data_IF_293871708930
#
_entry.id   IF_293871708930
#
_cell.length_a   1.000
_cell.length_b   1.000
_cell.length_c   1.000
_cell.angle_alpha   90.00
_cell.angle_beta   90.00
_cell.angle_gamma   90.00
#
_symmetry.space_group_name_H-M   'P 1'
#
loop_
_entity.id
_entity.type
_entity.pdbx_description
1 polymer ?
#
# COMPACT_ATOMS: atom_id res chain seq x y z
N UNK A 1 -10.64 -11.64 -97.77
CA UNK A 1 -9.57 -11.67 -97.37
C UNK A 1 -9.68 -10.88 -95.82
N UNK A 2 -9.87 -11.26 -94.68
CA UNK A 2 -9.60 -10.57 -93.46
C UNK A 2 -9.29 -12.02 -92.60
N UNK A 3 -8.21 -11.72 -91.60
CA UNK A 3 -8.08 -12.29 -90.66
C UNK A 3 -8.54 -12.06 -89.28
N UNK A 4 -9.27 -12.88 -88.58
CA UNK A 4 -10.13 -12.57 -87.23
C UNK A 4 -9.31 -13.36 -86.56
N UNK A 5 -8.68 -12.25 -85.36
CA UNK A 5 -7.35 -12.33 -84.27
C UNK A 5 -8.52 -12.55 -83.27
N UNK A 6 -8.09 -14.16 -82.07
CA UNK A 6 -8.91 -14.26 -81.63
C UNK A 6 -7.99 -13.54 -80.33
N UNK A 7 -8.88 -12.97 -79.94
CA UNK A 7 -7.81 -12.51 -78.67
C UNK A 7 -8.92 -13.02 -77.40
N UNK A 8 -7.82 -14.07 -76.31
CA UNK A 8 -8.11 -14.69 -75.49
C UNK A 8 -8.12 -13.95 -74.15
N UNK A 9 -9.27 -13.43 -73.04
CA UNK A 9 -9.15 -12.65 -71.69
C UNK A 9 -9.21 -13.95 -70.61
N UNK A 10 -7.94 -13.48 -70.10
CA UNK A 10 -7.27 -14.16 -68.90
C UNK A 10 -7.70 -13.44 -68.03
N UNK A 11 -8.68 -13.67 -66.95
CA UNK A 11 -9.07 -12.96 -65.62
C UNK A 11 -8.64 -13.61 -64.69
N UNK A 12 -7.82 -12.58 -64.07
CA UNK A 12 -6.99 -12.25 -63.12
C UNK A 12 -8.22 -12.27 -61.97
N UNK A 13 -8.68 -13.17 -61.34
CA UNK A 13 -8.85 -13.32 -60.17
C UNK A 13 -8.16 -13.06 -58.79
N UNK A 14 -7.92 -11.48 -58.48
CA UNK A 14 -6.72 -11.28 -57.04
C UNK A 14 -8.01 -11.57 -55.54
N UNK A 15 -7.17 -12.91 -55.24
CA UNK A 15 -7.58 -12.72 -53.75
C UNK A 15 -7.31 -11.52 -53.10
N UNK A 16 -8.28 -11.08 -52.51
CA UNK A 16 -7.65 -9.87 -51.69
C UNK A 16 -8.20 -10.46 -50.31
N UNK A 17 -6.85 -10.90 -49.67
CA UNK A 17 -6.93 -11.62 -47.73
C UNK A 17 -7.16 -10.08 -47.64
N UNK A 18 -8.19 -9.92 -46.79
CA UNK A 18 -8.38 -9.23 -45.61
C UNK A 18 -8.10 -9.96 -44.25
N UNK A 19 -6.76 -9.04 -44.12
CA UNK A 19 -6.11 -8.79 -42.76
C UNK A 19 -7.03 -9.05 -42.28
N UNK A 20 -7.48 -9.16 -41.11
CA UNK A 20 -7.75 -9.07 -39.66
C UNK A 20 -7.22 -8.87 -38.66
N UNK A 21 -7.17 -6.93 -39.13
CA UNK A 21 -6.36 -6.87 -37.42
C UNK A 21 -7.14 -6.66 -36.09
N UNK A 22 -6.51 -7.63 -35.37
CA UNK A 22 -7.12 -8.02 -33.75
C UNK A 22 -6.44 -6.58 -33.59
N UNK A 23 -7.27 -5.56 -33.01
CA UNK A 23 -7.16 -4.67 -32.23
C UNK A 23 -7.10 -5.24 -31.10
N UNK A 24 -5.58 -5.58 -30.27
CA UNK A 24 -5.73 -5.71 -28.92
C UNK A 24 -5.54 -4.29 -28.24
N UNK A 25 -6.83 -4.17 -27.59
CA UNK A 25 -7.21 -3.20 -27.06
C UNK A 25 -6.05 -3.08 -25.72
N UNK A 26 -5.17 -2.13 -25.76
CA UNK A 26 -4.02 -2.36 -25.27
C UNK A 26 -5.09 -0.93 -23.83
N UNK A 27 -5.24 -1.50 -22.25
CA UNK A 27 -5.58 -0.96 -21.66
C UNK A 27 -4.35 -0.39 -21.24
N UNK A 28 -5.07 1.41 -21.05
CA UNK A 28 -3.94 2.18 -20.69
C UNK A 28 -3.95 2.14 -19.17
N UNK A 29 -3.00 2.50 -18.69
CA UNK A 29 -3.05 1.85 -16.98
C UNK A 29 -3.48 3.12 -16.45
N UNK A 30 -4.80 3.00 -15.47
CA UNK A 30 -5.46 4.56 -14.93
C UNK A 30 -3.86 5.31 -14.61
N UNK A 31 -3.78 6.26 -14.73
CA UNK A 31 -2.47 7.17 -14.65
C UNK A 31 -2.58 7.81 -13.19
N UNK A 32 -3.29 8.05 -12.92
CA UNK A 32 -3.69 8.94 -11.70
C UNK A 32 -4.45 8.37 -10.70
N UNK A 33 -3.52 7.68 -9.59
CA UNK A 33 -4.13 7.95 -8.30
C UNK A 33 -3.54 8.86 -6.95
N UNK A 34 -4.82 9.57 -6.53
CA UNK A 34 -4.39 10.44 -5.96
C UNK A 34 -3.95 10.49 -4.52
N UNK A 35 -4.61 9.89 -4.15
CA UNK A 35 -4.00 9.19 -2.38
C UNK A 35 -4.68 7.69 -2.01
N UNK A 36 -3.68 6.84 -1.48
CA UNK A 36 -3.79 5.73 -1.55
C UNK A 36 -3.95 5.64 0.56
N UNK A 37 -4.74 5.02 1.54
CA UNK A 37 -4.61 4.89 3.00
C UNK A 37 -5.57 3.66 2.90
N UNK A 38 -4.58 2.92 3.92
CA UNK A 38 -5.45 1.92 4.47
C UNK A 38 -6.33 1.88 5.66
N UNK A 39 -7.88 1.16 5.55
CA UNK A 39 -8.74 1.83 6.20
C UNK A 39 -9.13 0.35 7.23
N UNK A 40 -8.63 0.36 8.33
CA UNK A 40 -9.00 -0.81 9.36
C UNK A 40 -10.38 -0.49 10.25
N UNK A 41 -11.12 -1.71 9.96
CA UNK A 41 -12.20 -1.48 10.82
C UNK A 41 -12.47 -2.25 12.12
N UNK A 42 -12.63 -1.23 13.03
CA UNK A 42 -12.26 -1.61 14.21
C UNK A 42 -13.89 -1.33 15.54
N UNK A 43 -14.21 -2.13 16.80
CA UNK A 43 -14.54 -1.79 17.79
C UNK A 43 -13.86 -0.77 18.48
N UNK A 44 -13.16 -0.06 17.97
CA UNK A 44 -12.30 0.49 18.81
C UNK A 44 -11.81 2.07 18.39
N UNK A 45 -13.10 2.76 17.82
CA UNK A 45 -12.38 4.07 17.14
C UNK A 45 -11.64 4.77 18.13
N UNK A 46 -12.35 5.45 18.65
CA UNK A 46 -11.59 6.44 19.93
C UNK A 46 -10.03 5.92 20.20
N UNK A 47 -10.22 4.84 20.75
CA UNK A 47 -9.05 4.31 21.49
C UNK A 47 -7.54 4.04 20.21
N UNK A 48 -7.92 3.63 19.08
CA UNK A 48 -7.09 3.73 17.70
C UNK A 48 -6.73 5.37 17.70
N UNK A 49 -7.65 6.02 17.39
CA UNK A 49 -7.40 7.28 17.12
C UNK A 49 -6.43 7.74 18.27
N UNK A 50 -6.96 7.49 19.26
CA UNK A 50 -6.01 8.28 20.91
C UNK A 50 -4.79 7.74 20.56
N UNK A 51 -4.24 6.75 20.06
CA UNK A 51 -2.99 5.79 20.26
C UNK A 51 -2.16 6.26 19.24
N UNK A 52 -2.75 6.46 18.10
CA UNK A 52 -1.82 7.08 17.32
C UNK A 52 -1.64 8.80 17.34
N UNK A 53 -2.35 9.31 17.74
CA UNK A 53 -2.48 10.78 17.96
C UNK A 53 -1.76 10.99 19.47
N UNK A 54 -1.47 10.34 20.51
CA UNK A 54 -0.62 10.15 21.66
C UNK A 54 0.42 10.24 21.18
N UNK A 55 1.31 8.69 20.58
CA UNK A 55 2.55 8.23 20.62
C UNK A 55 3.30 8.52 19.30
N UNK A 56 2.30 9.13 18.15
CA UNK A 56 2.91 9.28 16.65
C UNK A 56 2.79 10.73 16.13
N UNK A 57 1.85 11.36 16.57
CA UNK A 57 1.72 12.72 16.27
C UNK A 57 0.37 13.00 15.30
N UNK A 58 0.12 11.89 14.84
CA UNK A 58 -1.17 11.92 13.98
C UNK A 58 -1.77 13.37 14.33
N UNK A 59 -2.63 13.73 12.79
CA UNK A 59 -3.50 14.83 12.97
C UNK A 59 -4.76 14.36 12.20
N UNK A 60 -5.84 14.71 13.06
CA UNK A 60 -7.73 14.03 11.98
C UNK A 60 -7.38 15.40 10.91
N UNK A 61 -7.43 14.32 9.74
CA UNK A 61 -7.73 15.44 8.60
C UNK A 61 -9.07 15.02 8.14
N UNK A 62 -10.22 14.23 8.52
CA UNK A 62 -11.38 13.74 9.02
C UNK A 62 -11.85 13.16 9.90
N UNK A 63 -12.98 13.48 10.36
CA UNK A 63 -13.76 13.00 11.08
C UNK A 63 -15.32 13.09 10.96
N UNK A 64 -15.38 11.72 11.83
CA UNK A 64 -17.05 11.54 12.04
C UNK A 64 -17.36 10.16 12.67
N UNK A 65 -18.69 10.40 13.24
CA UNK A 65 -18.60 9.27 14.16
C UNK A 65 -18.75 7.54 14.48
N UNK A 66 -18.47 7.47 12.88
CA UNK A 66 -18.11 5.88 12.26
C UNK A 66 -16.86 5.80 12.01
N UNK A 67 -15.89 6.92 11.24
CA UNK A 67 -14.86 7.07 10.48
C UNK A 67 -13.91 8.39 10.85
N UNK A 68 -12.98 8.02 10.53
CA UNK A 68 -11.84 8.85 10.89
C UNK A 68 -10.48 8.89 10.09
N UNK A 69 -10.13 9.44 9.43
CA UNK A 69 -8.73 9.63 8.53
C UNK A 69 -8.04 10.27 9.38
N UNK A 70 -6.54 9.84 9.63
CA UNK A 70 -5.62 10.77 10.38
C UNK A 70 -4.41 10.41 9.16
N UNK A 71 -3.54 11.75 9.36
CA UNK A 71 -2.73 12.22 8.52
C UNK A 71 -1.20 12.14 9.47
N UNK A 72 -0.08 12.00 9.02
CA UNK A 72 0.95 12.02 9.25
C UNK A 72 1.49 13.16 9.14
N UNK A 73 2.50 14.16 10.31
CA UNK A 73 2.98 15.25 10.28
C UNK A 73 4.14 15.40 8.72
N UNK A 74 4.66 14.50 8.51
CA UNK A 74 5.73 14.40 7.70
C UNK A 74 5.12 14.44 6.23
N UNK A 75 5.06 13.15 5.54
CA UNK A 75 4.68 12.93 4.44
C UNK A 75 3.53 12.70 3.88
N UNK A 76 2.64 13.48 4.99
CA UNK A 76 1.08 13.70 4.85
C UNK A 76 0.80 11.94 4.49
N UNK A 77 0.94 10.99 4.88
CA UNK A 77 0.68 9.81 4.63
C UNK A 77 -0.63 9.68 5.45
N UNK A 78 -1.45 8.90 4.98
CA UNK A 78 -2.65 8.72 5.90
C UNK A 78 -3.13 7.10 6.23
N UNK A 79 -4.08 7.41 7.66
CA UNK A 79 -4.34 5.83 8.04
C UNK A 79 -5.64 6.31 8.19
N UNK A 80 -6.62 5.10 8.28
CA UNK A 80 -8.13 5.48 8.66
C UNK A 80 -8.41 4.31 9.37
N UNK A 81 -9.88 5.03 10.19
CA UNK A 81 -10.56 3.45 11.02
C UNK A 81 -11.62 3.86 10.66
N UNK A 82 -12.88 2.80 11.14
CA UNK A 82 -14.09 2.53 10.83
C UNK A 82 -15.03 1.92 11.59
N UNK A 83 -16.02 2.20 12.27
CA UNK A 83 -16.96 1.20 13.30
C UNK A 83 -17.04 0.38 12.45
N UNK A 84 -16.90 -1.10 12.89
CA UNK A 84 -17.49 -2.54 12.29
C UNK A 84 -18.80 -2.42 12.26
N UNK A 85 -19.86 -1.80 12.81
CA UNK A 85 -21.33 -1.53 12.89
C UNK A 85 -21.93 -0.45 11.89
N UNK A 86 -21.28 0.23 11.33
CA UNK A 86 -21.88 0.99 10.07
C UNK A 86 -22.03 0.73 9.15
N UNK A 87 -23.16 0.83 8.47
CA UNK A 87 -24.06 0.24 7.56
C UNK A 87 -23.35 0.90 6.44
N UNK A 88 -22.38 1.67 6.14
CA UNK A 88 -21.61 1.87 4.54
C UNK A 88 -19.95 1.04 4.39
N UNK A 89 -19.79 0.47 5.72
CA UNK A 89 -18.79 -0.42 5.39
C UNK A 89 -18.69 -1.38 3.92
N UNK A 90 -17.65 -1.99 3.80
CA UNK A 90 -17.59 -2.59 2.58
C UNK A 90 -18.70 -3.93 3.02
N UNK A 91 -18.93 -4.65 1.81
CA UNK A 91 -19.59 -5.79 1.69
C UNK A 91 -19.07 -7.04 2.71
N UNK A 92 -17.72 -6.71 3.06
CA UNK A 92 -17.03 -8.03 4.21
C UNK A 92 -16.71 -7.32 5.16
N UNK A 93 -17.39 -6.69 6.00
CA UNK A 93 -16.74 -5.45 7.17
C UNK A 93 -16.25 -6.37 8.39
N UNK A 94 -15.33 -7.93 8.14
CA UNK A 94 -14.69 -8.54 9.12
C UNK A 94 -13.96 -7.35 9.78
N UNK A 95 -14.11 -6.92 11.28
CA UNK A 95 -13.01 -6.10 12.19
C UNK A 95 -11.86 -6.95 11.87
N UNK A 96 -10.88 -6.12 11.63
CA UNK A 96 -9.31 -6.39 11.63
C UNK A 96 -8.98 -7.44 13.21
N UNK A 97 -8.05 -7.96 12.42
CA UNK A 97 -7.53 -8.98 13.91
C UNK A 97 -6.51 -9.36 14.24
N UNK A 98 -5.49 -8.17 13.77
CA UNK A 98 -3.95 -7.83 13.91
C UNK A 98 -3.10 -9.16 13.27
N UNK A 99 -4.05 -10.21 11.68
CA UNK A 99 -3.08 -10.66 11.39
C UNK A 99 -2.61 -10.75 10.12
N UNK A 100 -1.85 -11.05 9.09
CA UNK A 100 -1.13 -11.00 7.88
C UNK A 100 -1.15 -9.46 7.48
N UNK A 101 -0.99 -9.02 8.32
CA UNK A 101 -0.19 -7.46 7.80
C UNK A 101 0.66 -6.49 9.32
N UNK A 102 1.48 -5.77 9.01
CA UNK A 102 1.70 -4.85 10.02
C UNK A 102 1.94 -3.37 9.34
N UNK A 103 2.14 -2.51 10.29
CA UNK A 103 2.66 -1.20 9.67
C UNK A 103 3.95 -0.69 10.26
N UNK A 104 4.73 -0.16 9.16
CA UNK A 104 5.78 0.26 9.51
C UNK A 104 6.03 1.39 9.32
N UNK A 105 6.33 2.57 10.50
CA UNK A 105 6.72 3.77 10.49
C UNK A 105 7.62 4.37 10.45
N UNK A 106 8.37 4.58 9.60
CA UNK A 106 10.03 5.54 9.42
C UNK A 106 10.17 6.52 9.84
N UNK A 107 10.63 6.87 11.19
CA UNK A 107 11.36 7.79 11.19
C UNK A 107 12.62 8.40 11.62
N UNK A 108 13.47 9.30 11.83
CA UNK A 108 14.38 10.05 11.81
C UNK A 108 15.48 9.38 12.50
N UNK A 109 14.77 9.41 13.93
CA UNK A 109 15.29 8.91 15.31
C UNK A 109 14.75 8.00 16.19
N UNK A 110 14.77 6.09 15.77
CA UNK A 110 13.88 5.52 16.17
C UNK A 110 14.77 5.44 18.19
N UNK A 111 15.53 5.78 18.67
CA UNK A 111 16.54 5.79 19.23
C UNK A 111 15.57 6.63 20.60
N UNK A 112 15.63 8.24 20.28
CA UNK A 112 14.40 8.91 20.85
C UNK A 112 13.32 8.45 21.55
N UNK A 113 12.36 8.41 20.17
CA UNK A 113 10.62 7.67 20.14
C UNK A 113 10.62 6.27 20.98
N UNK A 114 11.42 5.69 20.95
CA UNK A 114 11.91 4.64 21.88
C UNK A 114 11.57 4.65 23.33
N UNK A 115 12.27 5.96 23.66
CA UNK A 115 12.82 6.54 24.65
C UNK A 115 11.58 7.22 25.49
N UNK A 116 10.64 8.16 24.67
CA UNK A 116 9.33 8.60 24.95
C UNK A 116 8.58 7.59 24.88
N UNK A 117 8.15 7.19 23.99
CA UNK A 117 7.29 5.78 24.21
C UNK A 117 7.27 4.89 25.53
N UNK A 118 8.69 4.53 26.01
CA UNK A 118 8.77 3.52 27.47
C UNK A 118 8.24 4.52 27.94
N UNK A 119 8.58 6.22 28.23
CA UNK A 119 8.35 6.97 29.64
C UNK A 119 7.17 7.10 29.57
N UNK A 120 6.34 7.23 28.66
CA UNK A 120 4.74 7.26 28.37
C UNK A 120 3.64 6.14 28.78
N UNK A 121 4.91 4.82 29.09
CA UNK A 121 4.73 3.65 29.35
C UNK A 121 3.58 2.42 28.79
N UNK A 122 3.93 3.23 27.35
CA UNK A 122 3.37 2.29 26.62
C UNK A 122 4.56 0.78 26.44
N UNK A 123 3.22 -0.35 26.01
CA UNK A 123 4.45 -1.82 26.48
C UNK A 123 4.81 -1.71 25.09
N UNK A 124 6.08 -2.07 25.20
CA UNK A 124 7.23 -2.59 24.82
C UNK A 124 7.38 -4.34 23.83
N UNK A 125 6.68 -4.25 22.56
CA UNK A 125 6.60 -6.02 22.29
C UNK A 125 7.83 -5.99 21.90
N UNK A 126 8.93 -5.86 21.33
CA UNK A 126 10.19 -5.77 20.52
C UNK A 126 10.83 -4.54 21.21
N UNK A 127 12.14 -4.73 21.54
CA UNK A 127 12.91 -3.62 21.97
C UNK A 127 14.29 -3.44 21.53
N UNK A 128 14.26 -2.88 21.00
CA UNK A 128 15.26 -1.43 20.44
C UNK A 128 15.86 -2.54 19.59
N UNK A 129 16.31 -2.38 18.73
CA UNK A 129 17.36 -3.27 17.86
C UNK A 129 18.33 -2.64 17.02
N UNK A 130 19.67 -3.11 16.06
CA UNK A 130 20.27 -2.52 15.00
C UNK A 130 19.97 -4.36 14.63
N UNK A 131 19.44 -3.98 13.66
CA UNK A 131 19.13 -5.16 12.46
C UNK A 131 20.30 -5.15 11.05
N UNK A 132 20.84 -6.56 11.10
CA UNK A 132 21.85 -6.75 9.97
C UNK A 132 21.45 -6.50 8.60
N UNK A 133 19.96 -5.77 8.22
CA UNK A 133 19.69 -5.29 7.08
C UNK A 133 19.48 -3.44 6.82
N UNK A 134 19.92 -3.16 8.05
CA UNK A 134 20.26 -1.71 7.67
C UNK A 134 18.91 -0.89 8.77
N UNK A 135 18.23 -1.55 9.40
CA UNK A 135 17.66 -0.89 10.07
C UNK A 135 17.84 -0.59 11.87
N UNK A 136 17.43 0.31 12.32
CA UNK A 136 17.41 -0.09 13.92
C UNK A 136 15.93 0.34 14.35
N UNK A 137 14.97 -0.28 15.05
CA UNK A 137 13.74 -0.60 15.24
C UNK A 137 13.14 -1.29 16.60
N UNK A 138 12.34 -1.15 16.60
CA UNK A 138 11.52 -1.60 17.98
C UNK A 138 9.93 -1.69 17.50
N UNK A 139 9.26 -2.49 18.37
CA UNK A 139 7.92 -2.85 17.79
C UNK A 139 6.92 -2.92 19.03
N UNK A 140 5.62 -2.25 19.16
CA UNK A 140 4.77 -2.30 19.46
C UNK A 140 3.23 -2.76 18.88
N UNK A 141 2.31 -3.48 19.62
CA UNK A 141 0.71 -3.42 19.13
C UNK A 141 0.29 -2.76 19.66
N UNK A 142 -1.41 -1.87 18.40
CA UNK A 142 -1.83 -0.83 18.66
C UNK A 142 -3.00 -1.82 19.52
N UNK A 143 -4.24 -0.64 19.68
CA UNK A 143 -5.35 -1.49 20.35
C UNK A 143 -5.93 -2.59 19.67
N UNK A 144 -6.08 -2.53 17.96
CA UNK A 144 -6.65 -3.31 17.41
C UNK A 144 -5.67 -5.10 17.38
N UNK A 145 -4.53 -4.58 17.82
CA UNK A 145 -3.90 -6.04 17.81
C UNK A 145 -2.81 -6.02 16.09
N UNK A 146 -2.91 -4.73 15.66
CA UNK A 146 -2.04 -4.58 14.72
C UNK A 146 -0.41 -4.28 15.14
N UNK A 147 0.63 -4.92 14.84
CA UNK A 147 1.93 -4.55 15.10
C UNK A 147 2.72 -3.26 14.24
N UNK A 148 3.28 -2.67 15.13
CA UNK A 148 3.67 -1.51 14.34
C UNK A 148 4.83 -1.77 14.78
N UNK A 149 5.76 -1.14 13.70
CA UNK A 149 7.53 -1.61 13.19
C UNK A 149 7.87 -0.09 13.32
N UNK A 150 8.70 0.65 14.25
CA UNK A 150 9.11 1.56 14.11
C UNK A 150 10.56 1.56 14.09
N UNK A 151 10.97 2.06 12.83
CA UNK A 151 12.27 1.95 12.33
C UNK A 151 12.50 2.74 11.67
N UNK A 152 14.22 3.14 11.66
CA UNK A 152 14.84 3.96 11.41
C UNK A 152 15.96 3.46 10.29
N UNK A 153 16.22 3.99 9.34
CA UNK A 153 17.32 3.53 8.36
C UNK A 153 18.55 3.74 8.90
N UNK A 154 19.76 2.77 9.09
CA UNK A 154 21.19 2.97 9.43
C UNK A 154 21.54 2.13 8.14
N UNK A 155 23.16 2.21 8.29
CA UNK A 155 23.48 1.28 7.42
C UNK A 155 23.60 -0.34 7.55
N UNK A 156 23.33 -1.09 6.12
CA UNK A 156 23.57 -2.53 6.92
C UNK A 156 24.74 -2.99 7.56
N UNK A 157 24.88 -4.23 7.82
CA UNK A 157 26.02 -5.42 8.16
C UNK A 157 26.64 -5.55 6.37
N UNK A 158 27.99 -5.51 6.55
CA UNK A 158 28.47 -5.80 5.52
C UNK A 158 28.30 -7.07 4.25
N UNK A 159 27.84 -7.01 3.08
CA UNK A 159 27.46 -8.27 2.41
C UNK A 159 26.40 -8.86 3.04
N UNK A 160 25.32 -8.04 4.04
CA UNK A 160 23.56 -9.01 4.15
C UNK A 160 23.13 -9.42 2.86
N UNK A 161 22.89 -7.58 2.23
CA UNK A 161 22.08 -7.87 0.59
C UNK A 161 22.64 -8.64 -0.56
N UNK A 162 24.06 -9.05 -0.49
CA UNK A 162 24.53 -9.81 -1.57
C UNK A 162 23.77 -10.65 -1.44
N UNK A 163 23.37 -11.52 -0.55
CA UNK A 163 22.74 -12.79 -0.28
C UNK A 163 21.22 -12.92 -0.93
N UNK A 164 20.28 -11.56 -1.18
CA UNK A 164 18.93 -11.69 -1.47
C UNK A 164 18.75 -10.77 -2.44
N UNK A 165 19.64 -9.92 -3.16
CA UNK A 165 19.25 -9.59 -3.94
C UNK A 165 18.86 -10.28 -5.20
N UNK A 166 18.15 -9.72 -5.83
CA UNK A 166 17.87 -10.66 -7.64
C UNK A 166 18.69 -9.83 -8.57
N UNK A 167 19.24 -11.05 -9.38
CA UNK A 167 19.72 -10.32 -10.43
C UNK A 167 18.69 -9.50 -11.77
#
# INVERSE_FOLDING_TARGET
MNKIILASLLSLASMAAVAQESSTKTISPMKNIDQIYTVFITNKLDESVKFYESYFGFTKLFESTFFVLLQSQGNQQCLAFMDEQHPTAPPTPARFNGKGSFLTLEVSDAAKLFSEIKNQGLKIDYELKDEAWGQRRFGIVDPNGLWVDVVQQIEPQEDFWSRYMRD
#
